data_IF_147088218916
#
_entry.id   IF_147088218916
#
_cell.length_a   1.000
_cell.length_b   1.000
_cell.length_c   1.000
_cell.angle_alpha   90.00
_cell.angle_beta   90.00
_cell.angle_gamma   90.00
#
_symmetry.space_group_name_H-M   'P 1'
#
loop_
_entity.id
_entity.type
_entity.pdbx_description
1 polymer ?
#
# COMPACT_ATOMS: atom_id res chain seq x y z
N UNK A 1 17.44 -5.60 -10.00
CA UNK A 1 15.96 -5.54 -10.32
C UNK A 1 15.56 -5.42 -9.35
N UNK A 2 15.03 -6.08 -8.03
CA UNK A 2 14.96 -6.24 -7.01
C UNK A 2 15.47 -4.66 -5.83
N UNK A 3 17.22 -3.58 -6.05
CA UNK A 3 17.39 -2.98 -5.68
C UNK A 3 16.52 -1.50 -6.23
N UNK A 4 16.06 -1.45 -7.33
CA UNK A 4 14.80 -0.60 -7.77
C UNK A 4 13.47 -0.41 -6.75
N UNK A 5 13.71 -1.93 -6.03
CA UNK A 5 12.33 -1.96 -5.18
C UNK A 5 12.56 -1.54 -3.91
N UNK A 6 13.50 -1.95 -3.43
CA UNK A 6 14.08 -1.44 -2.74
C UNK A 6 14.64 0.11 -1.93
N UNK A 7 14.88 0.72 -3.13
CA UNK A 7 14.25 2.26 -3.35
C UNK A 7 13.32 2.76 -3.21
N UNK A 8 12.72 2.49 -3.40
CA UNK A 8 10.96 2.80 -4.03
C UNK A 8 11.03 3.16 -5.59
N UNK A 9 11.80 3.16 -6.39
CA UNK A 9 11.96 3.69 -7.65
C UNK A 9 10.71 2.56 -8.03
N UNK A 10 10.83 1.31 -7.86
CA UNK A 10 9.31 1.01 -8.51
C UNK A 10 8.60 -0.11 -7.56
N UNK A 11 7.28 0.09 -7.54
CA UNK A 11 6.42 -1.05 -6.75
C UNK A 11 6.95 -1.99 -7.23
N UNK A 12 6.75 -3.10 -6.13
CA UNK A 12 6.54 -4.94 -5.99
C UNK A 12 4.96 -4.93 -6.92
N UNK A 13 5.08 -6.00 -7.37
CA UNK A 13 4.09 -6.48 -7.67
C UNK A 13 3.32 -7.55 -6.36
N UNK A 14 1.60 -7.78 -6.51
CA UNK A 14 1.59 -8.46 -5.46
C UNK A 14 2.36 -9.93 -5.06
N UNK A 15 2.31 -10.76 -6.18
CA UNK A 15 3.25 -12.46 -5.96
C UNK A 15 4.96 -12.38 -5.66
N UNK A 16 5.26 -10.66 -5.31
CA UNK A 16 6.69 -10.10 -5.64
C UNK A 16 6.68 -10.38 -3.66
N UNK A 17 5.40 -9.70 -3.25
CA UNK A 17 5.33 -9.36 -2.06
C UNK A 17 5.76 -10.73 -1.43
N UNK A 18 4.35 -11.63 -1.62
CA UNK A 18 4.23 -12.94 -1.25
C UNK A 18 5.76 -13.36 -1.06
N UNK A 19 6.14 -13.67 -2.00
CA UNK A 19 7.77 -14.26 -1.96
C UNK A 19 8.22 -13.66 -1.45
N UNK A 20 8.66 -12.45 -1.60
CA UNK A 20 9.54 -11.85 -0.15
C UNK A 20 9.48 -12.12 1.20
N UNK A 21 7.74 -12.05 1.69
CA UNK A 21 7.81 -12.78 3.18
C UNK A 21 7.67 -13.89 3.30
N UNK A 22 8.24 -15.02 2.74
CA UNK A 22 8.13 -16.19 2.94
C UNK A 22 9.69 -16.39 2.48
N UNK A 23 10.72 -15.45 2.28
CA UNK A 23 12.19 -15.56 1.68
C UNK A 23 12.81 -14.83 3.35
N UNK A 24 12.04 -13.94 3.64
CA UNK A 24 12.51 -12.81 4.94
C UNK A 24 11.59 -13.52 5.95
N UNK A 25 11.14 -14.73 6.09
CA UNK A 25 10.37 -14.91 6.91
C UNK A 25 9.32 -13.95 8.22
N UNK A 26 8.56 -13.04 6.95
CA UNK A 26 8.02 -11.86 7.71
C UNK A 26 6.33 -12.75 7.28
N UNK A 27 5.29 -11.55 8.26
CA UNK A 27 4.08 -12.07 7.82
C UNK A 27 3.68 -11.55 6.43
N UNK A 28 3.27 -12.17 5.72
CA UNK A 28 3.22 -12.23 4.06
C UNK A 28 1.47 -11.20 4.45
N UNK A 29 0.86 -11.51 5.13
CA UNK A 29 -0.48 -10.05 5.55
C UNK A 29 -0.33 -9.23 5.94
N UNK A 30 0.90 -8.64 7.11
CA UNK A 30 1.08 -7.59 7.38
C UNK A 30 1.84 -6.66 6.44
N UNK A 31 2.73 -7.68 5.65
CA UNK A 31 3.49 -7.31 4.16
C UNK A 31 2.51 -6.70 2.94
N UNK A 32 1.20 -7.45 2.85
CA UNK A 32 0.28 -7.05 1.52
C UNK A 32 -0.40 -5.92 2.28
N UNK A 33 -0.86 -5.88 3.64
CA UNK A 33 -1.48 -4.84 3.94
C UNK A 33 -0.77 -3.40 3.96
N UNK A 34 0.44 -3.47 4.26
CA UNK A 34 1.86 -2.39 3.77
C UNK A 34 1.44 -1.91 2.33
N UNK A 35 1.84 -3.09 0.92
CA UNK A 35 1.56 -2.89 -0.05
C UNK A 35 0.34 -2.46 -0.41
N UNK A 36 -0.51 -2.34 0.20
CA UNK A 36 -2.12 -1.63 0.00
C UNK A 36 -2.14 -0.52 0.19
N UNK A 37 -1.89 -0.43 1.35
CA UNK A 37 -1.90 1.08 1.88
C UNK A 37 -1.18 1.74 0.81
N UNK A 38 0.21 1.62 0.62
CA UNK A 38 0.82 2.61 -0.46
C UNK A 38 0.19 2.92 -1.50
N UNK A 39 -0.89 1.82 -1.74
CA UNK A 39 -1.86 2.42 -2.88
C UNK A 39 -2.74 3.54 -3.24
N UNK A 40 -3.37 3.34 -1.71
CA UNK A 40 -4.27 4.18 -0.97
C UNK A 40 -3.90 6.02 -1.18
N UNK A 41 -2.41 5.52 -0.65
CA UNK A 41 -1.31 6.78 -0.30
C UNK A 41 -1.36 7.22 -2.09
N UNK A 42 -0.99 6.38 -2.68
CA UNK A 42 -1.10 6.97 -4.37
C UNK A 42 -1.84 7.86 -5.24
N UNK A 43 -3.43 7.01 -4.42
CA UNK A 43 -4.28 7.32 -5.24
C UNK A 43 -5.02 8.69 -4.52
N UNK A 44 -4.04 9.78 -3.55
CA UNK A 44 -4.28 10.99 -2.88
C UNK A 44 -3.31 11.24 -3.04
N UNK A 45 -1.99 11.34 -3.71
CA UNK A 45 -0.91 11.39 -3.42
C UNK A 45 -0.62 13.20 -4.09
N UNK A 46 -1.38 13.27 -5.37
CA UNK A 46 -1.21 14.55 -6.42
C UNK A 46 -2.44 15.59 -5.41
N UNK A 47 -3.29 15.29 -4.53
CA UNK A 47 -4.08 16.07 -4.00
C UNK A 47 -3.65 17.09 -2.67
N UNK A 48 -3.43 18.39 -3.30
CA UNK A 48 -2.81 19.39 -2.68
C UNK A 48 -3.03 19.48 -0.93
N UNK A 49 -4.81 19.57 -0.84
CA UNK A 49 -5.49 19.56 0.13
C UNK A 49 -5.31 18.47 1.38
N UNK A 50 -4.50 18.26 1.99
CA UNK A 50 -4.20 17.34 3.29
C UNK A 50 -5.42 16.41 3.70
N UNK A 51 -6.13 18.16 4.29
CA UNK A 51 -7.75 17.51 4.79
C UNK A 51 -8.56 16.65 3.80
N UNK A 52 -8.75 17.17 2.69
CA UNK A 52 -9.24 16.21 1.50
C UNK A 52 -9.08 14.61 1.44
N UNK A 53 -7.36 14.94 1.44
CA UNK A 53 -6.78 13.19 1.22
C UNK A 53 -6.92 12.41 2.96
N UNK A 54 -7.46 13.30 4.02
CA UNK A 54 -7.51 12.49 4.80
C UNK A 54 -8.97 12.09 5.04
N UNK A 55 -9.77 12.93 5.15
CA UNK A 55 -11.56 12.48 4.52
C UNK A 55 -11.71 12.19 3.65
N UNK A 56 -11.28 11.88 2.70
CA UNK A 56 -11.35 11.04 1.29
C UNK A 56 -11.47 9.59 2.16
N UNK A 57 -9.82 9.10 2.77
CA UNK A 57 -9.61 7.61 3.89
C UNK A 57 -11.09 7.59 4.73
N UNK A 58 -11.05 7.99 5.47
CA UNK A 58 -12.47 7.85 6.09
C UNK A 58 -13.53 7.68 5.80
N UNK A 59 -13.78 8.35 4.77
CA UNK A 59 -14.90 7.98 4.19
C UNK A 59 -15.04 6.89 2.96
N UNK A 60 -13.81 6.38 2.76
CA UNK A 60 -13.35 4.57 2.32
C UNK A 60 -13.47 3.54 2.87
N UNK A 61 -13.18 3.65 4.32
CA UNK A 61 -12.92 2.89 5.28
C UNK A 61 -14.20 2.99 5.86
N UNK A 62 -15.45 3.89 5.82
CA UNK A 62 -16.59 3.77 6.12
C UNK A 62 -17.14 2.89 5.68
N UNK A 63 -16.99 2.93 4.16
CA UNK A 63 -17.78 2.16 3.13
C UNK A 63 -17.32 0.80 3.10
N UNK A 64 -15.88 0.45 3.28
CA UNK A 64 -15.47 -1.02 3.24
C UNK A 64 -16.12 -1.57 4.83
N UNK A 65 -16.33 -1.06 5.61
CA UNK A 65 -16.64 -1.99 6.83
C UNK A 65 -18.17 -1.97 6.48
N UNK A 66 -18.79 -1.20 5.73
CA UNK A 66 -20.05 -1.67 5.14
C UNK A 66 -20.24 -2.74 3.93
N UNK A 67 -19.32 -3.14 3.44
CA UNK A 67 -19.75 -3.89 2.24
C UNK A 67 -19.43 -5.41 2.74
#
# INVERSE_FOLDING_TARGET
MFSKIERGDRRAKREQVIKLSELLHQDEKAMLTLWLADKFIEAVEDEQERDLCNDTIIVAQEKIKTM
#
